data_IF_551837519256
#
_entry.id   IF_551837519256
#
_cell.length_a   1.000
_cell.length_b   1.000
_cell.length_c   1.000
_cell.angle_alpha   90.00
_cell.angle_beta   90.00
_cell.angle_gamma   90.00
#
_symmetry.space_group_name_H-M   'P 1'
#
loop_
_entity.id
_entity.type
_entity.pdbx_description
1 polymer ?
#
# COMPACT_ATOMS: atom_id res chain seq x y z
N UNK A 1 -10.13 14.95 13.20
CA UNK A 1 -11.54 14.91 13.27
C UNK A 1 -11.48 13.99 11.90
N UNK A 2 -11.07 14.07 10.50
CA UNK A 2 -11.10 13.22 9.13
C UNK A 2 -10.52 12.15 9.46
N UNK A 3 -9.44 12.15 10.17
CA UNK A 3 -8.17 10.53 10.26
C UNK A 3 -9.55 9.65 10.87
N UNK A 4 -10.58 10.33 11.40
CA UNK A 4 -11.16 9.53 13.07
C UNK A 4 -12.44 8.93 11.88
N UNK A 5 -12.98 9.59 11.33
CA UNK A 5 -13.73 9.24 10.22
C UNK A 5 -13.44 7.96 9.52
N UNK A 6 -12.07 7.94 8.31
CA UNK A 6 -11.70 7.13 7.53
C UNK A 6 -11.85 6.21 8.45
N UNK A 7 -11.20 6.01 9.53
CA UNK A 7 -10.54 5.18 10.37
C UNK A 7 -11.64 4.33 10.77
N UNK A 8 -12.51 4.59 10.84
CA UNK A 8 -13.88 4.01 11.59
C UNK A 8 -14.79 3.41 10.30
N UNK A 9 -15.07 4.37 9.40
CA UNK A 9 -15.39 3.90 8.25
C UNK A 9 -15.09 2.61 7.46
N UNK A 10 -13.50 2.67 7.34
CA UNK A 10 -12.65 1.56 7.28
C UNK A 10 -12.90 0.28 7.88
N UNK A 11 -12.92 0.07 9.16
CA UNK A 11 -13.47 -0.79 10.14
C UNK A 11 -14.73 -1.65 10.03
N UNK A 12 -15.86 -0.81 9.68
CA UNK A 12 -17.02 -0.77 9.40
C UNK A 12 -17.02 -1.54 7.88
N UNK A 13 -16.56 -0.84 6.92
CA UNK A 13 -16.29 -1.20 5.49
C UNK A 13 -15.81 -2.40 5.60
N UNK A 14 -14.65 -3.10 6.06
CA UNK A 14 -14.03 -4.44 5.72
C UNK A 14 -14.45 -5.90 6.84
N UNK A 15 -15.76 -5.20 7.35
CA UNK A 15 -16.36 -6.29 8.60
C UNK A 15 -17.21 -7.33 7.65
N UNK A 16 -16.77 -8.34 6.96
CA UNK A 16 -17.88 -9.30 6.44
C UNK A 16 -18.61 -9.56 7.30
N UNK A 17 -19.65 -10.36 6.14
CA UNK A 17 -21.68 -10.59 6.35
C UNK A 17 -22.13 -9.85 7.09
N UNK A 18 -22.14 -8.36 7.02
CA UNK A 18 -23.00 -7.59 7.23
C UNK A 18 -23.36 -6.72 5.56
N UNK A 19 -24.63 -6.40 5.62
CA UNK A 19 -25.59 -6.10 4.34
C UNK A 19 -24.42 -4.60 4.50
N UNK A 20 -24.38 -3.68 2.97
CA UNK A 20 -24.07 -2.92 2.83
C UNK A 20 -25.07 -1.53 3.12
N UNK A 21 -26.16 -1.78 3.12
CA UNK A 21 -27.05 -0.71 3.74
C UNK A 21 -26.53 -0.70 5.38
N UNK A 22 -27.08 -1.70 6.13
CA UNK A 22 -26.41 -1.65 7.35
C UNK A 22 -24.87 -1.06 7.79
N UNK A 23 -23.98 -1.33 6.94
CA UNK A 23 -22.72 -0.80 6.65
C UNK A 23 -22.81 1.05 6.22
N UNK A 24 -23.41 1.16 5.95
CA UNK A 24 -23.50 2.99 5.52
C UNK A 24 -24.42 3.82 6.42
N UNK A 25 -25.52 2.81 7.44
CA UNK A 25 -25.95 3.69 7.78
C UNK A 25 -25.19 3.43 9.67
N UNK A 26 -24.31 2.34 10.06
CA UNK A 26 -23.44 2.42 11.11
C UNK A 26 -22.78 3.59 10.77
N UNK A 27 -22.03 3.75 9.31
CA UNK A 27 -20.71 4.58 9.38
C UNK A 27 -21.62 6.32 9.30
N UNK A 28 -22.47 6.11 8.95
CA UNK A 28 -23.28 7.68 9.01
C UNK A 28 -23.55 7.93 10.48
N UNK A 29 -24.33 7.14 11.48
CA UNK A 29 -24.09 7.22 12.78
C UNK A 29 -22.84 7.04 13.61
N UNK A 30 -21.87 6.57 13.65
CA UNK A 30 -20.76 6.45 14.11
C UNK A 30 -19.99 7.96 13.71
N UNK A 31 -19.85 8.11 12.29
CA UNK A 31 -19.06 9.59 12.33
C UNK A 31 -19.92 10.55 12.51
N UNK A 32 -21.30 10.73 12.76
CA UNK A 32 -22.50 11.75 13.54
C UNK A 32 -21.80 11.86 14.91
N UNK A 33 -21.86 10.88 15.64
CA UNK A 33 -21.20 10.77 16.86
C UNK A 33 -19.76 11.01 16.97
N UNK A 34 -18.81 10.96 15.95
CA UNK A 34 -17.09 11.85 16.15
C UNK A 34 -17.14 12.82 15.48
N UNK A 35 -18.14 13.58 15.14
CA UNK A 35 -18.16 14.68 14.28
C UNK A 35 -18.37 15.76 16.16
N UNK A 36 -19.66 15.46 16.73
CA UNK A 36 -20.01 15.76 18.03
C UNK A 36 -18.77 15.88 19.50
N UNK A 37 -18.00 14.63 19.33
CA UNK A 37 -16.68 14.45 20.12
C UNK A 37 -15.81 14.86 19.28
N UNK A 38 -15.97 15.69 18.31
CA UNK A 38 -14.59 16.38 17.93
C UNK A 38 -14.73 18.05 17.99
N UNK A 39 -16.60 18.31 18.51
CA UNK A 39 -16.84 19.92 19.11
C UNK A 39 -16.61 19.53 20.32
N UNK A 40 -17.16 18.86 21.50
CA UNK A 40 -16.70 19.09 22.73
C UNK A 40 -15.24 19.29 22.77
N UNK A 41 -13.86 18.41 21.90
CA UNK A 41 -12.95 18.45 22.12
C UNK A 41 -12.43 20.09 21.88
N UNK A 42 -13.21 20.68 20.82
CA UNK A 42 -12.93 22.31 20.33
C UNK A 42 -13.56 23.18 21.75
N UNK A 43 -14.40 22.82 22.18
CA UNK A 43 -15.08 23.81 23.20
C UNK A 43 -14.46 23.29 24.61
N UNK A 44 -13.48 22.50 24.98
CA UNK A 44 -12.78 22.02 26.10
C UNK A 44 -11.88 22.66 25.94
N UNK A 45 -11.01 23.08 24.82
CA UNK A 45 -9.88 23.73 24.46
C UNK A 45 -9.57 25.02 25.06
N UNK A 46 -10.94 25.73 25.12
CA UNK A 46 -10.93 27.22 25.54
C UNK A 46 -10.74 27.06 26.71
N UNK A 47 -11.63 27.23 27.49
CA UNK A 47 -11.11 27.53 29.22
C UNK A 47 -9.55 26.67 29.67
N UNK A 48 -9.44 25.77 29.17
CA UNK A 48 -8.05 25.65 29.47
C UNK A 48 -7.10 26.27 29.33
N UNK A 49 -7.21 26.85 27.91
CA UNK A 49 -6.33 27.78 27.39
C UNK A 49 -6.34 29.32 28.53
N UNK A 50 -7.24 29.54 28.37
CA UNK A 50 -7.96 30.86 28.72
C UNK A 50 -7.08 30.81 30.66
N UNK A 51 -7.39 29.50 31.53
CA UNK A 51 -6.97 29.22 32.81
C UNK A 51 -5.14 29.32 32.70
N UNK A 52 -4.73 28.83 31.93
CA UNK A 52 -3.14 28.66 31.43
C UNK A 52 -2.62 30.16 31.21
N UNK A 53 -3.30 30.75 30.45
CA UNK A 53 -2.85 31.76 29.76
C UNK A 53 -2.92 33.17 31.26
N UNK A 54 -4.18 33.31 31.34
CA UNK A 54 -4.28 33.82 32.97
C UNK A 54 -3.59 33.85 34.30
N UNK A 55 -3.05 32.02 34.33
CA UNK A 55 -2.44 31.80 35.32
C UNK A 55 -0.48 32.57 34.62
N UNK A 56 -0.31 32.21 33.72
CA UNK A 56 1.14 32.82 32.89
C UNK A 56 0.99 33.49 31.77
N UNK A 57 0.95 34.93 32.20
CA UNK A 57 0.12 36.01 30.91
C UNK A 57 1.91 36.30 30.33
N UNK A 58 2.11 36.01 29.13
CA UNK A 58 3.00 36.40 28.02
C UNK A 58 4.57 35.87 28.10
N UNK A 59 4.10 34.28 28.91
CA UNK A 59 5.17 33.38 28.61
C UNK A 59 4.52 32.34 27.90
N UNK A 60 5.47 31.41 27.37
CA UNK A 60 5.49 30.50 26.13
C UNK A 60 4.32 29.20 26.51
N UNK A 61 4.90 29.10 28.01
CA UNK A 61 4.22 28.65 29.46
C UNK A 61 2.64 28.33 29.04
N UNK A 62 2.13 29.30 28.64
CA UNK A 62 0.56 29.53 28.40
C UNK A 62 -0.04 28.86 27.58
N UNK A 63 0.24 27.74 26.81
CA UNK A 63 0.09 26.95 25.72
C UNK A 63 -0.21 25.79 26.20
N UNK A 64 0.90 25.34 27.43
CA UNK A 64 1.28 23.93 27.88
C UNK A 64 0.23 22.84 28.30
N UNK A 65 -0.71 23.58 29.39
CA UNK A 65 -2.00 22.93 29.63
C UNK A 65 -2.57 22.17 28.16
N UNK A 66 -3.24 23.27 27.38
CA UNK A 66 -4.11 23.17 26.19
C UNK A 66 -2.79 22.06 25.64
N UNK A 67 -1.71 22.53 25.03
CA UNK A 67 -0.66 21.42 24.68
C UNK A 67 -0.77 20.03 25.04
N UNK A 68 -0.64 19.45 26.65
CA UNK A 68 -1.00 18.32 27.08
C UNK A 68 -2.20 17.65 27.01
N UNK A 69 -3.41 18.68 27.04
CA UNK A 69 -4.56 18.00 26.89
C UNK A 69 -4.82 17.67 25.47
N UNK A 70 -4.45 18.47 24.38
CA UNK A 70 -4.53 18.14 22.96
C UNK A 70 -3.66 17.10 22.92
N UNK A 71 -2.08 16.60 23.43
CA UNK A 71 -1.34 14.91 23.32
C UNK A 71 -2.18 14.05 23.67
N UNK A 72 -2.70 14.20 25.06
CA UNK A 72 -3.10 13.40 25.50
C UNK A 72 -4.62 12.66 25.00
N UNK A 73 -5.95 13.68 24.60
CA UNK A 73 -6.55 13.66 23.88
C UNK A 73 -6.68 12.86 22.18
N UNK A 74 -5.38 13.45 21.60
CA UNK A 74 -4.76 12.99 20.78
C UNK A 74 -4.07 11.11 20.57
N UNK A 75 -3.70 11.15 21.57
CA UNK A 75 -2.54 10.27 21.80
C UNK A 75 -3.34 8.71 22.07
N UNK A 76 -4.50 8.76 22.98
CA UNK A 76 -5.27 7.49 23.97
C UNK A 76 -6.29 8.07 23.43
N UNK A 77 -7.13 9.37 23.82
CA UNK A 77 -8.56 9.68 24.07
C UNK A 77 -9.31 9.26 22.53
N UNK A 78 -8.95 9.64 21.26
CA UNK A 78 -9.79 9.61 20.19
C UNK A 78 -9.85 7.76 20.50
N UNK A 79 -8.77 6.98 19.93
CA UNK A 79 -8.29 5.86 19.78
C UNK A 79 -9.04 4.78 20.47
N UNK A 80 -8.76 5.08 21.67
CA UNK A 80 -9.95 4.25 22.88
C UNK A 80 -11.50 4.16 22.41
N UNK A 81 -12.04 5.06 22.75
CA UNK A 81 -13.45 5.85 21.87
C UNK A 81 -13.60 5.33 20.87
N UNK A 82 -13.48 5.53 19.63
CA UNK A 82 -13.35 4.72 18.42
C UNK A 82 -13.15 3.28 18.62
N UNK A 83 -12.45 2.63 19.02
CA UNK A 83 -12.42 0.67 18.89
C UNK A 83 -13.59 0.46 20.05
N UNK A 84 -13.96 1.29 21.23
CA UNK A 84 -15.11 0.93 21.61
C UNK A 84 -16.64 0.49 21.42
N UNK A 85 -16.66 2.22 21.00
CA UNK A 85 -17.62 2.07 19.97
C UNK A 85 -17.87 1.47 19.05
N UNK A 86 -17.06 1.24 18.14
CA UNK A 86 -16.69 0.19 16.96
C UNK A 86 -17.10 -1.77 17.66
N UNK A 87 -16.38 -1.73 18.91
CA UNK A 87 -16.60 -3.13 19.17
C UNK A 87 -17.97 -3.14 19.82
N UNK A 88 -18.69 -2.73 20.68
CA UNK A 88 -20.05 -2.10 20.77
C UNK A 88 -20.86 -2.68 19.67
N UNK A 89 -20.88 -1.99 18.19
CA UNK A 89 -21.93 -2.31 17.08
C UNK A 89 -20.96 -3.35 16.70
N UNK A 90 -19.92 -3.60 16.35
CA UNK A 90 -19.68 -5.51 16.21
C UNK A 90 -19.95 -6.34 16.37
N UNK A 91 -20.33 -6.24 18.20
CA UNK A 91 -21.10 -7.04 19.15
C UNK A 91 -22.28 -7.00 18.41
N UNK A 92 -23.24 -6.03 18.38
CA UNK A 92 -24.43 -5.76 18.60
C UNK A 92 -25.05 -6.57 17.20
N UNK A 93 -24.29 -6.29 15.74
CA UNK A 93 -24.97 -6.62 14.66
C UNK A 93 -24.62 -7.97 14.29
N UNK A 94 -23.78 -9.04 15.26
CA UNK A 94 -23.29 -10.26 15.25
C UNK A 94 -22.32 -10.61 14.06
N UNK A 95 -21.32 -9.33 13.70
CA UNK A 95 -20.60 -9.25 13.26
C UNK A 95 -19.06 -10.68 13.53
N UNK A 96 -19.27 -10.76 14.64
CA UNK A 96 -18.17 -12.01 14.92
C UNK A 96 -18.64 -13.45 13.91
N UNK A 97 -19.98 -13.83 14.25
CA UNK A 97 -20.99 -14.93 13.55
C UNK A 97 -20.92 -14.77 12.34
N UNK A 98 -21.54 -13.85 11.77
CA UNK A 98 -20.96 -13.10 10.23
C UNK A 98 -20.01 -13.08 9.28
N UNK A 99 -18.93 -12.64 9.98
CA UNK A 99 -17.62 -12.81 9.35
C UNK A 99 -16.80 -14.25 9.73
N UNK A 100 -16.92 -14.96 10.89
CA UNK A 100 -16.48 -16.52 11.19
C UNK A 100 -17.41 -17.65 9.75
N UNK A 101 -18.49 -16.86 9.59
CA UNK A 101 -19.72 -18.00 8.73
C UNK A 101 -18.92 -17.48 7.10
N UNK A 102 -18.46 -16.24 6.62
CA UNK A 102 -18.40 -15.57 5.49
C UNK A 102 -16.73 -15.89 5.44
N UNK A 103 -16.04 -16.42 6.17
CA UNK A 103 -14.35 -16.94 6.37
C UNK A 103 -14.50 -18.55 5.88
N UNK A 104 -15.86 -19.58 6.04
CA UNK A 104 -15.72 -20.51 6.07
C UNK A 104 -16.58 -20.44 4.78
N UNK A 105 -17.01 -19.82 3.85
CA UNK A 105 -17.57 -20.08 2.39
C UNK A 105 -16.49 -19.83 1.82
N UNK A 106 -16.14 -21.22 0.85
CA UNK A 106 -14.99 -20.92 -0.20
C UNK A 106 -14.76 -20.32 -0.87
N UNK A 107 -14.26 -18.94 -1.07
CA UNK A 107 -13.94 -17.81 -1.49
C UNK A 107 -13.61 -18.51 -3.13
N UNK A 108 -13.79 -18.36 -4.44
CA UNK A 108 -13.26 -18.41 -5.49
C UNK A 108 -11.65 -18.36 -5.59
N UNK A 109 -10.73 -19.08 -5.46
CA UNK A 109 -9.78 -18.93 -4.96
C UNK A 109 -8.94 -18.52 -6.10
N UNK A 110 -8.45 -17.23 -6.61
CA UNK A 110 -7.68 -16.38 -6.45
C UNK A 110 -6.10 -16.81 -6.28
N UNK A 111 -5.92 -16.77 -7.81
CA UNK A 111 -4.50 -17.14 -7.64
C UNK A 111 -3.31 -16.26 -8.26
N UNK A 112 -2.42 -15.43 -7.37
CA UNK A 112 -1.63 -14.16 -7.44
C UNK A 112 -0.37 -15.40 -8.29
N UNK A 113 0.14 -15.18 -9.12
CA UNK A 113 1.19 -15.92 -9.68
C UNK A 113 2.32 -15.04 -10.29
N UNK A 114 3.69 -15.18 -10.36
CA UNK A 114 4.44 -13.95 -10.95
C UNK A 114 4.71 -14.49 -12.72
N UNK A 115 4.44 -13.22 -13.12
CA UNK A 115 3.91 -13.35 -14.91
C UNK A 115 5.35 -13.79 -15.35
N UNK A 116 5.05 -14.96 -16.17
CA UNK A 116 5.96 -16.00 -17.03
C UNK A 116 6.53 -15.18 -17.96
N UNK A 117 5.13 -14.96 -19.30
CA UNK A 117 5.54 -14.24 -19.98
C UNK A 117 5.61 -12.54 -20.25
N UNK A 118 6.45 -11.77 -20.63
CA UNK A 118 7.09 -10.40 -20.61
C UNK A 118 6.95 -9.87 -22.07
N UNK A 119 5.37 -9.44 -22.21
CA UNK A 119 5.58 -8.72 -23.24
C UNK A 119 6.20 -6.93 -23.21
N UNK A 120 6.50 -5.92 -24.73
CA UNK A 120 6.80 -4.91 -23.98
C UNK A 120 6.35 -3.66 -23.59
N UNK A 121 5.05 -4.16 -22.92
CA UNK A 121 3.78 -3.65 -22.51
C UNK A 121 4.45 -3.66 -20.56
N UNK A 122 4.80 -4.82 -20.23
CA UNK A 122 4.60 -5.12 -18.94
C UNK A 122 6.07 -4.79 -18.64
N UNK A 123 7.37 -4.59 -19.65
CA UNK A 123 8.68 -4.18 -19.42
C UNK A 123 8.44 -2.55 -19.30
N UNK A 124 7.79 -2.17 -20.39
CA UNK A 124 7.28 -0.54 -20.10
C UNK A 124 6.42 0.11 -18.49
N UNK A 125 5.73 -0.65 -18.07
CA UNK A 125 5.72 -0.58 -16.69
C UNK A 125 6.43 -0.90 -15.27
N UNK A 126 7.38 -1.70 -16.13
CA UNK A 126 8.48 -1.88 -14.53
C UNK A 126 9.34 -0.69 -14.70
N UNK A 127 9.42 -0.50 -16.00
CA UNK A 127 10.32 0.82 -16.56
C UNK A 127 10.03 2.16 -16.03
N UNK A 128 8.84 2.22 -15.76
CA UNK A 128 8.06 3.28 -15.13
C UNK A 128 8.03 3.48 -13.62
N UNK A 129 8.07 1.88 -13.09
CA UNK A 129 8.45 1.87 -11.47
C UNK A 129 9.28 2.11 -11.02
N UNK A 130 10.22 1.96 -12.11
CA UNK A 130 12.24 2.31 -11.64
C UNK A 130 12.04 3.53 -11.27
N UNK A 131 11.34 4.40 -12.47
CA UNK A 131 11.44 5.66 -12.77
C UNK A 131 10.67 6.48 -11.30
N UNK A 132 9.74 6.03 -10.91
CA UNK A 132 9.21 6.45 -9.97
C UNK A 132 10.21 6.30 -8.24
N UNK A 133 10.42 5.38 -8.33
CA UNK A 133 11.59 4.97 -7.25
C UNK A 133 12.78 6.44 -7.44
N UNK A 134 13.06 6.23 -8.25
CA UNK A 134 14.28 7.06 -8.45
C UNK A 134 13.88 8.83 -8.46
N UNK A 135 12.50 9.04 -8.93
CA UNK A 135 12.11 10.37 -8.71
C UNK A 135 11.49 10.90 -7.14
N UNK A 136 11.11 9.35 -6.35
CA UNK A 136 10.93 9.26 -4.66
C UNK A 136 12.20 9.95 -4.00
N UNK A 137 13.17 8.72 -4.86
CA UNK A 137 14.72 8.98 -3.86
C UNK A 137 15.20 10.37 -4.31
N UNK A 138 15.27 11.22 -4.96
CA UNK A 138 15.47 12.21 -5.65
C UNK A 138 14.78 13.20 -4.35
N UNK A 139 13.25 13.41 -4.68
CA UNK A 139 12.67 14.10 -3.68
C UNK A 139 13.24 14.30 -2.04
N UNK A 140 13.81 13.35 -1.53
CA UNK A 140 14.22 12.88 -0.29
C UNK A 140 16.01 13.40 -0.46
N UNK A 141 16.59 12.85 -1.26
CA UNK A 141 18.21 12.89 -1.17
C UNK A 141 18.83 13.99 -2.15
N UNK A 142 18.14 14.37 -3.28
CA UNK A 142 18.36 15.29 -4.30
C UNK A 142 18.30 16.65 -3.93
N UNK A 143 17.51 16.96 -2.86
CA UNK A 143 16.56 18.11 -3.26
C UNK A 143 17.67 18.69 -1.52
N UNK A 144 18.33 19.66 -1.76
CA UNK A 144 19.36 20.21 -0.67
C UNK A 144 18.17 20.79 0.27
N UNK A 145 17.24 21.66 0.28
CA UNK A 145 16.42 22.18 0.95
C UNK A 145 15.47 20.91 1.91
N UNK A 146 15.35 20.00 1.64
CA UNK A 146 14.52 18.70 2.22
C UNK A 146 15.93 18.39 3.39
N UNK A 147 17.35 17.95 2.82
CA UNK A 147 18.25 18.01 3.84
C UNK A 147 18.79 18.66 5.05
N UNK A 148 18.31 19.80 4.27
CA UNK A 148 18.92 20.77 5.41
C UNK A 148 17.47 21.61 6.64
N UNK A 149 16.31 21.33 6.39
CA UNK A 149 15.42 20.89 7.11
C UNK A 149 15.50 19.67 7.93
N UNK A 150 16.34 18.71 7.55
CA UNK A 150 16.36 17.27 8.54
C UNK A 150 17.27 17.83 9.61
N UNK A 151 17.80 18.96 9.21
CA UNK A 151 19.04 19.06 10.21
C UNK A 151 18.71 19.70 11.00
N UNK A 152 17.98 20.86 10.68
CA UNK A 152 17.11 21.62 11.79
C UNK A 152 16.01 20.99 12.96
N UNK A 153 15.98 20.25 12.36
CA UNK A 153 14.36 19.38 12.52
C UNK A 153 15.17 18.11 13.92
N UNK A 154 16.17 17.80 13.34
CA UNK A 154 17.48 16.98 14.29
C UNK A 154 17.89 18.07 15.23
N UNK A 155 18.40 19.07 14.76
CA UNK A 155 18.82 19.91 15.91
C UNK A 155 17.54 20.35 16.67
N UNK A 156 16.30 20.48 16.43
CA UNK A 156 15.29 21.05 17.23
C UNK A 156 14.64 19.83 18.04
N UNK A 157 15.27 18.44 17.75
CA UNK A 157 14.44 17.98 18.66
C UNK A 157 15.63 17.91 19.61
N UNK A 158 16.91 17.40 19.28
CA UNK A 158 18.24 17.51 20.24
C UNK A 158 17.93 18.60 21.53
N UNK A 159 17.28 19.80 21.12
CA UNK A 159 17.13 20.93 22.07
C UNK A 159 16.12 21.27 22.55
N UNK A 160 14.74 20.12 22.43
CA UNK A 160 13.74 20.34 22.94
C UNK A 160 13.23 21.91 22.61
N UNK A 161 12.87 22.56 21.73
CA UNK A 161 13.01 23.71 21.06
C UNK A 161 11.80 23.66 20.03
N UNK A 162 10.70 24.23 20.22
CA UNK A 162 9.39 24.63 19.75
C UNK A 162 9.41 25.90 18.98
N UNK A 163 10.49 26.32 18.16
CA UNK A 163 10.40 27.44 17.62
C UNK A 163 9.73 27.44 16.15
N UNK A 164 9.31 28.87 15.77
CA UNK A 164 8.83 28.88 14.18
C UNK A 164 9.51 28.40 13.36
N UNK A 165 11.13 28.57 12.88
CA UNK A 165 11.93 27.86 12.22
C UNK A 165 11.83 26.11 12.25
N UNK A 166 11.33 25.43 13.47
CA UNK A 166 11.19 24.35 13.94
C UNK A 166 10.20 24.16 12.84
N UNK A 167 8.91 24.59 12.70
CA UNK A 167 8.09 24.06 12.46
C UNK A 167 8.19 24.56 10.66
N UNK A 168 8.41 25.66 10.29
CA UNK A 168 9.27 25.56 8.98
C UNK A 168 9.81 24.67 8.65
N UNK A 169 10.87 23.82 8.70
CA UNK A 169 11.66 22.72 8.45
C UNK A 169 10.89 21.38 8.45
N UNK A 170 9.70 21.53 9.50
CA UNK A 170 9.37 19.91 9.71
C UNK A 170 8.25 19.99 8.64
N UNK A 171 7.56 21.33 8.34
CA UNK A 171 6.74 21.23 6.80
C UNK A 171 7.07 20.76 5.72
N UNK A 172 8.57 21.53 5.43
CA UNK A 172 9.55 21.53 4.28
C UNK A 172 9.85 20.14 3.91
N UNK A 173 10.65 19.19 5.64
CA UNK A 173 10.39 18.21 5.29
C UNK A 173 9.38 17.23 4.91
N UNK A 174 8.46 17.15 5.59
CA UNK A 174 7.00 16.98 5.89
C UNK A 174 6.35 16.36 4.06
N UNK A 175 6.21 17.65 3.41
CA UNK A 175 6.51 18.16 2.01
C UNK A 175 7.45 16.94 0.77
N UNK A 176 8.27 17.10 1.66
CA UNK A 176 9.34 16.21 0.43
C UNK A 176 9.05 14.52 0.51
N UNK A 177 8.46 14.23 1.86
CA UNK A 177 8.23 13.04 2.42
C UNK A 177 7.10 12.54 1.63
N UNK A 178 6.13 13.56 1.92
CA UNK A 178 4.51 13.19 1.35
C UNK A 178 4.82 12.73 0.05
N UNK A 179 5.74 14.00 -0.79
CA UNK A 179 6.26 13.22 -2.89
C UNK A 179 6.95 12.28 -2.81
N UNK A 180 7.58 11.98 -2.04
CA UNK A 180 8.45 10.79 -2.14
C UNK A 180 7.52 9.42 -1.71
N UNK A 181 6.55 9.30 -0.71
CA UNK A 181 5.82 8.50 -0.16
C UNK A 181 5.02 8.05 -1.62
N UNK A 182 4.10 9.26 -2.67
CA UNK A 182 3.35 9.35 -3.49
C UNK A 182 3.91 8.80 -4.51
N UNK A 183 5.27 9.13 -4.90
CA UNK A 183 5.78 8.47 -6.27
C UNK A 183 6.10 6.63 -6.13
N UNK A 184 5.82 6.85 -5.25
CA UNK A 184 6.41 5.35 -4.66
C UNK A 184 5.42 4.41 -4.47
N UNK A 185 4.46 4.59 -3.90
CA UNK A 185 3.07 3.71 -4.12
C UNK A 185 2.57 3.55 -5.28
N UNK A 186 2.69 4.83 -6.20
CA UNK A 186 2.27 4.93 -7.64
C UNK A 186 2.97 3.45 -8.37
N UNK A 187 4.63 3.82 -8.26
CA UNK A 187 5.68 2.76 -8.79
C UNK A 187 5.24 1.50 -8.16
N UNK A 188 4.47 0.99 -6.99
CA UNK A 188 4.63 -0.22 -6.88
C UNK A 188 3.08 -0.47 -7.25
N UNK A 189 2.09 0.44 -7.64
CA UNK A 189 0.15 -0.15 -7.56
C UNK A 189 1.19 -0.55 -9.17
N UNK A 190 1.75 -0.19 -10.12
CA UNK A 190 1.84 -0.01 -11.51
C UNK A 190 3.03 -1.46 -11.48
N UNK A 191 4.03 -1.12 -10.78
CA UNK A 191 4.52 -2.22 -10.70
C UNK A 191 3.89 -3.82 -10.38
N UNK A 192 3.22 -3.42 -9.56
CA UNK A 192 2.30 -5.13 -9.11
C UNK A 192 1.70 -5.62 -10.21
N UNK A 193 1.17 -4.33 -11.26
CA UNK A 193 0.76 -4.84 -12.51
C UNK A 193 1.51 -5.42 -13.48
N UNK A 194 2.45 -5.14 -13.87
CA UNK A 194 3.53 -5.73 -14.57
C UNK A 194 3.34 -7.02 -14.18
N UNK A 195 4.65 -6.89 -12.78
CA UNK A 195 4.86 -8.32 -12.56
C UNK A 195 3.95 -9.48 -12.11
N UNK A 196 2.85 -9.34 -11.64
CA UNK A 196 1.76 -10.36 -11.45
C UNK A 196 0.81 -10.25 -12.35
N UNK A 197 0.72 -11.78 -12.58
CA UNK A 197 -0.64 -11.80 -13.25
C UNK A 197 -1.67 -12.88 -12.10
N UNK A 198 -3.41 -12.03 -12.66
CA UNK A 198 -4.24 -12.98 -11.36
C UNK A 198 -4.75 -14.00 -12.27
N UNK A 199 -5.33 -14.89 -11.57
CA UNK A 199 -5.80 -16.18 -12.09
C UNK A 199 -6.66 -16.28 -11.74
N UNK A 200 -7.98 -16.80 -12.44
CA UNK A 200 -9.30 -17.26 -11.78
C UNK A 200 -9.62 -18.26 -12.32
N UNK A 201 -10.20 -19.64 -11.44
CA UNK A 201 -9.86 -21.15 -11.57
C UNK A 201 -11.12 -20.70 -13.21
N UNK A 202 -11.51 -21.69 -13.97
CA UNK A 202 -12.25 -21.62 -14.88
C UNK A 202 -13.21 -22.24 -14.57
N UNK A 203 -14.74 -22.40 -15.18
CA UNK A 203 -15.73 -22.78 -15.22
C UNK A 203 -15.92 -24.34 -14.36
N UNK A 204 -15.00 -25.00 -14.71
CA UNK A 204 -14.75 -26.53 -14.62
C UNK A 204 -13.81 -26.83 -13.54
N UNK A 205 -13.34 -25.64 -12.46
CA UNK A 205 -12.31 -25.82 -11.76
C UNK A 205 -10.78 -26.07 -11.29
N UNK A 206 -10.46 -25.80 -12.78
CA UNK A 206 -9.18 -25.56 -13.44
C UNK A 206 -8.26 -24.79 -13.38
N UNK A 207 -7.25 -24.26 -13.17
CA UNK A 207 -5.94 -23.10 -13.16
C UNK A 207 -6.13 -23.00 -14.82
N UNK A 208 -5.84 -21.72 -15.47
CA UNK A 208 -5.57 -21.72 -16.88
C UNK A 208 -4.18 -22.48 -16.97
N UNK A 209 -3.56 -23.24 -18.14
CA UNK A 209 -2.74 -23.74 -19.23
C UNK A 209 -2.23 -23.11 -19.58
N UNK A 210 -1.07 -22.33 -19.40
CA UNK A 210 -0.40 -21.59 -20.65
C UNK A 210 0.63 -22.90 -21.26
N UNK A 211 0.79 -23.16 -22.59
CA UNK A 211 1.94 -23.62 -23.36
C UNK A 211 3.06 -23.42 -23.48
N UNK A 212 4.10 -23.74 -22.31
CA UNK A 212 5.14 -23.88 -22.16
C UNK A 212 5.64 -23.98 -23.92
N UNK A 213 7.02 -22.77 -24.01
CA UNK A 213 7.52 -23.07 -25.28
C UNK A 213 8.09 -24.19 -25.84
N UNK A 214 8.36 -25.34 -24.78
CA UNK A 214 8.77 -26.73 -25.63
C UNK A 214 7.97 -27.71 -26.69
N UNK A 215 6.88 -27.11 -27.16
CA UNK A 215 6.13 -27.50 -27.83
C UNK A 215 6.74 -27.46 -29.31
N UNK A 216 7.28 -25.70 -29.37
CA UNK A 216 7.57 -25.33 -30.87
C UNK A 216 8.88 -26.08 -31.31
N UNK A 217 9.91 -26.73 -30.52
CA UNK A 217 10.65 -27.46 -30.72
C UNK A 217 10.54 -29.01 -31.34
N UNK A 218 9.52 -29.18 -30.87
CA UNK A 218 8.96 -30.56 -31.27
C UNK A 218 8.17 -31.06 -33.08
N UNK A 219 8.13 -29.70 -33.17
CA UNK A 219 7.71 -29.75 -34.77
C UNK A 219 8.50 -29.29 -35.58
N UNK A 220 9.46 -29.23 -35.36
CA UNK A 220 10.83 -28.75 -36.41
C UNK A 220 11.69 -29.86 -36.41
N UNK A 221 11.48 -30.93 -35.74
CA UNK A 221 12.27 -31.60 -36.01
C UNK A 221 11.86 -32.80 -36.20
N UNK A 222 10.83 -33.04 -36.75
CA UNK A 222 9.96 -33.96 -37.45
C UNK A 222 9.64 -33.43 -39.04
N UNK A 223 10.27 -32.51 -39.42
CA UNK A 223 10.45 -32.15 -40.71
C UNK A 223 11.94 -32.46 -41.45
N UNK A 224 12.63 -33.19 -41.21
CA UNK A 224 13.94 -33.01 -41.68
C UNK A 224 14.55 -34.68 -41.57
N UNK A 225 14.03 -35.48 -42.05
CA UNK A 225 14.96 -36.65 -41.88
C UNK A 225 14.14 -36.92 -43.75
N UNK A 226 15.17 -36.69 -44.25
CA UNK A 226 15.05 -37.08 -45.83
C UNK A 226 15.53 -38.38 -45.96
N UNK A 227 15.13 -39.55 -46.35
CA UNK A 227 15.79 -41.16 -46.33
C UNK A 227 16.74 -41.17 -47.52
N UNK A 228 17.91 -41.87 -47.18
CA UNK A 228 19.55 -41.94 -48.06
C UNK A 228 18.55 -43.41 -48.65
N UNK A 229 18.86 -43.28 -50.19
CA UNK A 229 18.67 -44.63 -50.95
C UNK A 229 19.91 -45.82 -50.62
N UNK A 230 19.34 -46.99 -50.73
CA UNK A 230 20.05 -48.32 -50.29
C UNK A 230 20.23 -49.01 -51.95
N UNK A 231 21.31 -48.90 -52.40
CA UNK A 231 21.95 -50.27 -53.00
C UNK A 231 23.06 -50.16 -53.74
N UNK A 232 24.14 -50.64 -55.16
CA UNK A 232 24.08 -52.16 -54.96
C UNK A 232 24.79 -52.84 -55.33
N UNK A 233 25.67 -53.50 -54.99
CA UNK A 233 26.74 -53.94 -55.70
C UNK A 233 27.96 -54.19 -56.36
N UNK A 234 29.48 -54.13 -55.73
CA UNK A 234 30.48 -54.89 -55.68
C UNK A 234 31.61 -54.58 -56.79
N UNK A 235 32.60 -54.51 -56.58
CA UNK A 235 34.27 -54.86 -56.39
C UNK A 235 35.06 -53.54 -57.48
N UNK A 236 36.40 -53.82 -57.14
CA UNK A 236 37.65 -54.28 -57.78
C UNK A 236 38.62 -53.17 -57.89
N UNK A 237 39.40 -53.11 -56.45
CA UNK A 237 40.59 -52.64 -56.97
C UNK A 237 41.63 -51.29 -57.39
N UNK A 238 42.68 -51.00 -56.59
CA UNK A 238 43.96 -50.76 -56.84
C UNK A 238 44.65 -49.26 -57.55
N UNK A 239 45.40 -48.56 -56.87
CA UNK A 239 46.39 -48.04 -57.20
C UNK A 239 45.95 -46.15 -56.67
N UNK A 240 46.85 -46.43 -56.02
CA UNK A 240 47.60 -45.15 -55.77
C UNK A 240 47.90 -43.83 -56.26
N UNK A 241 48.88 -42.70 -55.39
CA UNK A 241 49.68 -41.68 -55.82
C UNK A 241 49.04 -40.55 -56.63
N UNK A 242 49.07 -39.63 -55.26
CA UNK A 242 49.89 -38.52 -55.35
C UNK A 242 49.71 -37.40 -56.32
N UNK A 243 49.66 -35.64 -55.51
CA UNK A 243 50.05 -34.88 -55.91
C UNK A 243 49.41 -33.86 -55.54
#
# INVERSE_FOLDING_TARGET
GVHEMIFLSTLVLMTDGVTQREKFKAVAVMCAIVYVLNIVRLVAFYPIAVEDCLANPNQPECLNGMWNYHTFVYQWGFLIVLLLMWLVWFKFIGGASSTMKASQEDKEQWRIVIRRRWEQKHVTLVGVMIAFFAIAWFWVNGNSAAMDAKNIIDFCAFSDLTTPNCYEAQNTWDNAIQGAWSFAVLGLVIGTIGFYDIERKDSQGNWPEYASTKSANAEVESTTKKEKPKGSWRNRSHVDEEE
#
